data_IF_650784530188
#
_entry.id   IF_650784530188
#
_cell.length_a   1.000
_cell.length_b   1.000
_cell.length_c   1.000
_cell.angle_alpha   90.00
_cell.angle_beta   90.00
_cell.angle_gamma   90.00
#
_symmetry.space_group_name_H-M   'P 1'
#
loop_
_entity.id
_entity.type
_entity.pdbx_description
1 polymer ?
#
# COMPACT_ATOMS: atom_id res chain seq x y z
N UNK A 1 3.19 21.50 5.01
CA UNK A 1 3.83 20.69 4.17
C UNK A 1 2.65 19.50 3.97
N UNK A 2 2.96 18.73 2.70
CA UNK A 2 2.72 18.03 2.56
C UNK A 2 3.32 16.81 1.19
N UNK A 3 3.36 15.58 2.12
CA UNK A 3 3.94 14.66 1.11
C UNK A 3 2.87 13.46 0.54
N UNK A 4 3.37 12.89 -0.89
CA UNK A 4 2.76 12.15 -1.59
C UNK A 4 3.43 11.18 -2.20
N UNK A 5 2.54 10.23 -1.86
CA UNK A 5 3.77 8.77 -2.08
C UNK A 5 2.76 7.93 -3.48
N UNK A 6 3.55 7.58 -4.68
CA UNK A 6 3.05 6.89 -5.06
C UNK A 6 2.87 5.30 -4.59
N UNK A 7 2.46 4.44 -5.38
CA UNK A 7 1.88 2.99 -5.00
C UNK A 7 2.95 2.00 -5.20
N UNK A 8 2.82 1.76 -6.48
CA UNK A 8 3.19 0.67 -6.97
C UNK A 8 4.95 0.50 -6.48
N UNK A 9 5.97 0.06 -6.64
CA UNK A 9 7.56 0.70 -6.36
C UNK A 9 8.00 1.19 -5.93
N UNK A 10 7.05 1.74 -5.03
CA UNK A 10 7.23 3.02 -4.03
C UNK A 10 7.23 2.26 -2.57
N UNK A 11 5.91 1.76 -2.23
CA UNK A 11 5.17 1.32 -1.02
C UNK A 11 5.14 -0.12 -0.62
N UNK A 12 5.05 -0.89 -1.59
CA UNK A 12 5.00 -1.96 -1.82
C UNK A 12 5.23 -3.28 -3.05
N UNK A 13 5.56 -4.38 -3.13
CA UNK A 13 6.62 -5.35 -4.22
C UNK A 13 4.58 -6.20 -3.98
N UNK A 14 4.07 -6.06 -5.76
CA UNK A 14 2.49 -6.84 -6.10
C UNK A 14 3.21 -8.44 -6.43
N UNK A 15 4.96 -8.67 -6.13
CA UNK A 15 5.51 -9.61 -6.91
C UNK A 15 5.85 -9.28 -8.51
N UNK A 16 6.67 -8.34 -8.15
CA UNK A 16 7.25 -7.96 -9.44
C UNK A 16 6.23 -7.12 -10.53
N UNK A 17 4.62 -7.04 -9.92
CA UNK A 17 4.17 -6.40 -10.88
C UNK A 17 3.44 -4.95 -10.12
N UNK A 18 2.75 -4.65 -11.18
CA UNK A 18 1.53 -3.31 -10.05
C UNK A 18 0.82 -3.98 -9.67
N UNK A 19 -0.23 -3.33 -8.63
CA UNK A 19 -1.04 -3.57 -7.57
C UNK A 19 -2.90 -4.28 -8.90
N UNK A 20 -3.04 -3.42 -9.86
CA UNK A 20 -3.81 -3.36 -11.02
C UNK A 20 -3.59 -4.88 -11.58
N UNK A 21 -2.65 -5.35 -11.13
CA UNK A 21 -2.44 -6.96 -12.11
C UNK A 21 -2.96 -8.11 -11.26
N UNK A 22 -3.08 -7.48 -9.50
CA UNK A 22 -3.30 -8.29 -8.74
C UNK A 22 -4.51 -9.66 -8.87
N UNK A 23 -5.08 -10.92 -8.42
CA UNK A 23 -5.98 -11.15 -8.49
C UNK A 23 -6.87 -11.40 -7.04
N UNK A 24 -7.66 -10.78 -6.91
CA UNK A 24 -8.89 -11.08 -6.08
C UNK A 24 -9.42 -12.61 -5.85
N UNK A 25 -9.92 -13.16 -4.89
CA UNK A 25 -9.94 -12.59 -3.26
C UNK A 25 -8.45 -12.36 -2.85
N UNK A 26 -8.06 -11.41 -1.96
CA UNK A 26 -6.84 -11.86 -1.16
C UNK A 26 -6.63 -11.74 0.14
N UNK A 27 -6.25 -12.54 0.81
CA UNK A 27 -5.45 -13.38 2.07
C UNK A 27 -4.66 -12.32 2.89
N UNK A 28 -5.12 -11.91 3.93
CA UNK A 28 -3.94 -11.61 5.19
C UNK A 28 -3.10 -12.83 5.31
N UNK A 29 -1.84 -12.68 5.78
CA UNK A 29 -0.76 -13.21 6.20
C UNK A 29 -0.26 -12.26 7.11
N UNK A 30 0.67 -13.03 8.21
CA UNK A 30 0.91 -11.83 9.26
C UNK A 30 2.04 -10.63 8.62
N UNK A 31 2.48 -10.79 7.46
CA UNK A 31 3.34 -9.69 7.44
C UNK A 31 3.27 -9.30 5.69
N UNK A 32 2.28 -9.73 4.98
CA UNK A 32 2.23 -10.08 3.67
C UNK A 32 0.59 -10.25 3.36
N UNK A 33 0.45 -10.17 1.97
CA UNK A 33 -1.14 -10.00 1.35
C UNK A 33 -1.03 -11.44 0.37
N UNK A 34 -1.45 -12.68 0.19
CA UNK A 34 -1.09 -13.39 -1.00
C UNK A 34 -2.79 -13.30 -1.95
N UNK A 35 -2.60 -12.78 -3.04
CA UNK A 35 -3.33 -13.21 -4.18
C UNK A 35 -3.92 -14.49 -4.50
N UNK A 36 -5.09 -14.26 -5.33
CA UNK A 36 -5.80 -15.90 -5.35
C UNK A 36 -4.65 -16.34 -6.85
N UNK A 37 -3.91 -15.92 -7.44
CA UNK A 37 -2.52 -16.48 -8.14
C UNK A 37 -1.17 -16.86 -6.90
N UNK A 38 -1.76 -16.59 -5.96
CA UNK A 38 -0.40 -16.90 -4.80
C UNK A 38 0.67 -15.83 -4.83
N UNK A 39 0.30 -14.94 -5.42
CA UNK A 39 1.21 -13.80 -5.70
C UNK A 39 1.53 -12.99 -4.08
N UNK A 40 2.81 -12.82 -3.64
CA UNK A 40 2.86 -12.18 -2.59
C UNK A 40 2.62 -10.76 -2.74
N UNK A 41 2.09 -9.51 -1.95
CA UNK A 41 2.33 -8.45 -2.21
C UNK A 41 2.65 -8.01 -0.49
N UNK A 42 3.65 -7.34 -0.29
CA UNK A 42 4.20 -6.63 0.55
C UNK A 42 4.95 -5.43 0.52
N UNK A 43 4.58 -5.00 1.87
CA UNK A 43 5.79 -3.53 2.19
C UNK A 43 7.46 -3.60 1.97
N UNK A 44 7.68 -2.35 1.31
CA UNK A 44 9.24 -2.62 0.98
C UNK A 44 9.22 -2.50 3.24
N UNK A 45 10.27 -2.55 3.35
CA UNK A 45 10.92 -3.20 4.60
C UNK A 45 10.81 -1.67 5.91
N UNK A 46 10.92 -0.77 5.06
CA UNK A 46 10.56 0.28 6.56
C UNK A 46 9.49 1.37 5.98
N UNK A 47 8.49 0.96 5.16
CA UNK A 47 7.32 1.93 5.10
C UNK A 47 6.99 2.06 5.73
N UNK A 48 6.16 1.44 6.65
CA UNK A 48 5.39 1.53 8.35
C UNK A 48 6.02 2.16 8.80
N UNK A 49 7.83 1.87 9.57
CA UNK A 49 8.53 3.33 10.13
C UNK A 49 8.84 4.44 9.27
N UNK A 50 8.19 4.99 8.17
CA UNK A 50 8.56 6.16 7.53
C UNK A 50 7.07 6.94 7.67
N UNK A 51 5.90 5.77 7.55
CA UNK A 51 4.65 6.11 7.30
C UNK A 51 4.39 6.95 8.94
N UNK A 52 5.13 6.24 9.78
CA UNK A 52 4.72 6.32 11.35
C UNK A 52 5.37 7.75 11.45
N UNK A 53 6.67 7.75 11.27
CA UNK A 53 7.68 8.73 11.57
C UNK A 53 7.53 10.29 10.89
N UNK A 54 6.84 10.34 10.12
CA UNK A 54 6.23 11.31 9.10
C UNK A 54 4.76 11.87 9.75
N UNK A 55 3.65 10.57 10.42
CA UNK A 55 2.82 11.32 11.09
C UNK A 55 2.80 11.58 12.25
N UNK A 56 4.06 11.14 13.28
CA UNK A 56 4.22 11.62 14.42
C UNK A 56 4.99 13.38 14.16
N UNK A 57 5.60 13.67 13.41
CA UNK A 57 6.16 14.56 13.03
C UNK A 57 4.90 15.60 12.52
N UNK A 58 3.45 15.32 12.58
CA UNK A 58 2.75 16.02 12.08
C UNK A 58 2.48 16.64 10.60
N UNK A 59 2.99 15.59 9.69
CA UNK A 59 2.85 15.65 7.98
C UNK A 59 1.86 14.92 7.67
N UNK A 60 1.19 15.74 7.05
CA UNK A 60 0.12 15.20 6.00
C UNK A 60 0.77 14.31 4.69
N UNK A 61 -0.24 13.08 4.75
CA UNK A 61 -0.07 12.36 3.92
C UNK A 61 -0.51 11.57 2.89
N UNK A 62 -0.31 12.02 1.59
CA UNK A 62 -1.57 11.71 0.62
C UNK A 62 -0.74 10.33 -0.53
N UNK A 63 -1.98 9.92 -0.98
CA UNK A 63 -1.92 8.78 -2.46
C UNK A 63 -1.82 9.51 -3.68
N UNK A 64 -1.16 9.54 -5.00
CA UNK A 64 -0.92 9.97 -5.56
C UNK A 64 -0.60 8.39 -7.21
N UNK A 65 -1.20 7.65 -7.17
CA UNK A 65 -1.08 6.57 -8.27
C UNK A 65 -1.77 6.43 -9.54
N UNK A 66 -1.16 6.16 -10.32
CA UNK A 66 -1.56 5.65 -11.83
C UNK A 66 -2.85 4.70 -12.01
N UNK A 67 -2.23 3.84 -10.37
CA UNK A 67 -3.18 2.32 -11.06
C UNK A 67 -4.86 2.66 -11.82
N UNK A 68 -5.10 1.68 -12.23
CA UNK A 68 -6.29 1.93 -13.17
C UNK A 68 -7.68 1.14 -12.48
N UNK A 69 -6.65 0.38 -10.80
CA UNK A 69 -7.82 -0.10 -9.67
C UNK A 69 -7.99 0.21 -8.87
N UNK A 70 -8.81 1.43 -8.51
CA UNK A 70 -8.60 2.21 -6.90
C UNK A 70 -9.50 1.48 -6.01
N UNK A 71 -10.19 0.46 -6.62
CA UNK A 71 -10.79 -0.89 -5.21
C UNK A 71 -9.94 -1.30 -4.43
N UNK A 72 -8.96 -1.88 -5.41
CA UNK A 72 -7.99 -3.10 -5.05
C UNK A 72 -6.78 -2.38 -4.29
N UNK A 73 -6.00 -1.36 -4.91
CA UNK A 73 -5.33 -0.38 -3.96
C UNK A 73 -6.06 -0.02 -2.67
N UNK A 74 -6.87 0.74 -2.57
CA UNK A 74 -7.70 0.69 -1.51
C UNK A 74 -7.41 -0.19 -0.26
N UNK A 75 -8.20 -1.16 -1.28
CA UNK A 75 -8.14 -2.84 -0.10
C UNK A 75 -6.68 -3.32 0.10
N UNK A 76 -5.45 -3.41 -0.75
CA UNK A 76 -4.52 -3.41 -0.02
C UNK A 76 -4.03 -2.56 1.25
N UNK A 77 -4.07 -1.41 0.81
CA UNK A 77 -3.60 -0.36 1.70
C UNK A 77 -3.97 -0.99 3.05
N UNK A 78 -5.65 -1.20 3.36
CA UNK A 78 -6.19 -1.62 4.57
C UNK A 78 -5.90 -3.11 4.91
N UNK A 79 -5.55 -3.75 3.93
CA UNK A 79 -4.63 -5.20 4.17
C UNK A 79 -3.65 -5.13 5.32
N UNK A 80 -2.79 -4.28 4.60
CA UNK A 80 -1.29 -4.25 4.47
C UNK A 80 -1.13 -2.97 6.00
N UNK A 81 -2.49 -2.37 6.29
CA UNK A 81 -2.38 -1.52 7.67
C UNK A 81 -2.03 -0.23 7.64
N UNK A 82 -2.16 0.20 6.56
CA UNK A 82 -1.59 1.52 6.49
C UNK A 82 -2.28 2.70 5.51
N UNK A 83 -3.23 2.33 5.70
CA UNK A 83 -4.83 3.33 4.98
C UNK A 83 -4.35 4.53 5.82
N UNK A 84 -4.46 4.08 7.26
CA UNK A 84 -4.72 5.23 8.58
C UNK A 84 -3.83 6.26 8.54
N UNK A 85 -2.29 6.15 7.56
CA UNK A 85 -1.88 7.13 7.61
C UNK A 85 -2.12 8.15 6.76
N UNK A 86 -3.00 8.16 5.99
CA UNK A 86 -3.60 8.87 4.26
C UNK A 86 -4.63 9.91 5.17
N UNK A 87 -4.56 11.01 4.70
CA UNK A 87 -5.95 12.48 4.76
C UNK A 87 -6.86 11.51 4.00
N UNK A 88 -6.72 11.14 3.03
CA UNK A 88 -7.66 10.73 1.60
C UNK A 88 -7.43 10.02 0.65
N UNK A 89 -8.46 8.83 1.18
CA UNK A 89 -8.14 7.88 0.23
C UNK A 89 -9.57 7.72 -0.40
#
# INVERSE_FOLDING_TARGET
MLIVFDLDFTLWDCGGTYCDHTLQPYRKSANFVIDAAGREIKLYPEVKYILQALQERGFKMAIASRTTSKAQAKELLSLLEIDHHFFNL
#
